data_IF_392019213873
#
_entry.id   IF_392019213873
#
_cell.length_a   1.000
_cell.length_b   1.000
_cell.length_c   1.000
_cell.angle_alpha   90.00
_cell.angle_beta   90.00
_cell.angle_gamma   90.00
#
_symmetry.space_group_name_H-M   'P 1'
#
loop_
_entity.id
_entity.type
_entity.pdbx_description
1 polymer ?
#
# COMPACT_ATOMS: atom_id res chain seq x y z
N UNK A 1 -8.05 -0.77 34.65
CA UNK A 1 -7.33 -0.99 36.01
C UNK A 1 -6.71 0.38 36.58
N UNK A 2 -5.63 1.35 35.80
CA UNK A 2 -5.15 2.50 36.16
C UNK A 2 -5.77 3.64 36.71
N UNK A 3 -7.11 3.67 35.95
CA UNK A 3 -8.07 4.82 35.91
C UNK A 3 -8.07 5.07 37.09
N UNK A 4 -8.66 4.56 37.99
CA UNK A 4 -8.87 5.04 39.41
C UNK A 4 -7.40 5.13 40.47
N UNK A 5 -6.75 4.62 40.29
CA UNK A 5 -5.17 4.79 40.68
C UNK A 5 -4.61 6.23 40.82
N UNK A 6 -4.94 6.60 39.54
CA UNK A 6 -3.89 7.84 39.05
C UNK A 6 -4.43 8.72 39.13
N UNK A 7 -6.00 8.90 38.59
CA UNK A 7 -6.68 9.93 38.97
C UNK A 7 -6.84 10.75 40.48
N UNK A 8 -6.55 10.17 41.83
CA UNK A 8 -6.63 10.51 43.04
C UNK A 8 -5.52 11.73 43.59
N UNK A 9 -4.51 11.65 42.73
CA UNK A 9 -3.66 12.87 42.50
C UNK A 9 -3.48 14.12 41.88
N UNK A 10 -3.66 15.39 42.51
CA UNK A 10 -4.01 16.75 42.03
C UNK A 10 -2.63 17.15 40.82
N UNK A 11 -1.52 16.45 41.02
CA UNK A 11 -0.41 16.87 40.26
C UNK A 11 -0.07 16.25 38.74
N UNK A 12 -0.21 17.57 37.67
CA UNK A 12 -0.64 17.27 36.26
C UNK A 12 0.94 16.49 35.73
N UNK A 13 2.16 16.07 36.14
CA UNK A 13 3.46 16.07 36.00
C UNK A 13 3.61 14.70 36.55
N UNK A 14 3.36 14.40 37.70
CA UNK A 14 3.51 13.64 38.26
C UNK A 14 2.31 12.00 38.09
N UNK A 15 0.80 13.02 37.51
CA UNK A 15 -0.21 11.97 36.54
C UNK A 15 0.59 11.50 35.16
N UNK A 16 1.44 12.75 34.70
CA UNK A 16 2.23 12.17 33.51
C UNK A 16 3.22 11.01 33.18
N UNK A 17 3.92 11.26 34.23
CA UNK A 17 5.24 10.18 34.66
C UNK A 17 4.62 8.76 34.83
N UNK A 18 3.82 8.96 35.28
CA UNK A 18 2.70 7.09 36.30
C UNK A 18 2.49 6.70 35.09
N UNK A 19 1.84 7.27 33.96
CA UNK A 19 1.24 6.95 32.99
C UNK A 19 2.24 6.43 31.87
N UNK A 20 3.32 7.47 31.95
CA UNK A 20 4.69 6.86 31.05
C UNK A 20 5.04 5.85 31.70
N UNK A 21 5.75 5.20 32.65
CA UNK A 21 6.28 4.54 32.96
C UNK A 21 5.00 2.87 33.15
N UNK A 22 3.95 3.35 33.22
CA UNK A 22 3.31 2.28 33.06
C UNK A 22 3.28 1.74 31.69
N UNK A 23 2.68 3.02 30.63
CA UNK A 23 2.85 2.22 29.61
C UNK A 23 4.04 1.61 29.07
N UNK A 24 5.25 2.19 29.15
CA UNK A 24 6.21 1.22 29.03
C UNK A 24 6.77 -0.31 29.95
N UNK A 25 6.12 -0.23 30.70
CA UNK A 25 6.38 -1.56 31.55
C UNK A 25 5.30 -2.04 30.87
N UNK A 26 4.32 -2.01 30.33
CA UNK A 26 3.07 -2.86 29.50
C UNK A 26 4.05 -2.65 28.35
N UNK A 27 4.29 -1.95 27.67
CA UNK A 27 5.04 -2.70 26.09
C UNK A 27 5.52 -3.44 26.56
N UNK A 28 6.93 -2.98 27.15
CA UNK A 28 8.11 -4.43 27.57
C UNK A 28 7.36 -5.91 27.84
N UNK A 29 6.80 -5.92 28.87
CA UNK A 29 5.70 -6.96 29.48
C UNK A 29 5.85 -7.84 27.95
N UNK A 30 4.49 -6.98 26.81
CA UNK A 30 3.64 -7.44 25.60
C UNK A 30 5.15 -8.13 24.55
N UNK A 31 6.11 -7.21 24.31
CA UNK A 31 6.78 -7.17 23.50
C UNK A 31 7.94 -8.59 23.75
N UNK A 32 8.42 -9.00 25.38
CA UNK A 32 8.67 -9.97 25.98
C UNK A 32 8.12 -11.40 26.03
N UNK A 33 6.40 -11.11 25.79
CA UNK A 33 5.90 -12.65 25.83
C UNK A 33 5.37 -12.80 24.24
N UNK A 34 5.01 -11.75 23.38
CA UNK A 34 3.83 -11.86 22.40
C UNK A 34 4.75 -11.35 21.00
N UNK A 35 4.74 -12.01 19.90
CA UNK A 35 4.95 -11.77 18.72
C UNK A 35 3.73 -10.56 18.43
N UNK A 36 3.82 -9.84 18.12
CA UNK A 36 3.00 -8.94 17.15
C UNK A 36 2.56 -8.82 16.07
N UNK A 37 1.78 -8.77 15.65
CA UNK A 37 1.33 -9.03 13.19
C UNK A 37 0.59 -7.89 13.67
N UNK A 38 0.22 -7.22 12.37
CA UNK A 38 -0.50 -6.55 11.45
C UNK A 38 -1.28 -7.52 10.26
N UNK A 39 -2.39 -7.39 10.70
CA UNK A 39 -2.75 -7.76 8.68
C UNK A 39 -2.87 -6.79 7.66
N UNK A 40 -2.59 -7.09 6.64
CA UNK A 40 -2.55 -5.69 5.28
C UNK A 40 -3.61 -5.66 5.04
N UNK A 41 -4.69 -7.07 4.86
CA UNK A 41 -6.01 -6.76 3.53
C UNK A 41 -6.95 -6.05 4.54
N UNK A 42 -7.54 -6.03 5.50
CA UNK A 42 -8.39 -5.55 5.85
C UNK A 42 -8.19 -3.74 6.37
N UNK A 43 -9.39 -2.92 5.75
CA UNK A 43 -9.40 -1.79 5.41
C UNK A 43 -10.42 -1.31 6.03
N UNK A 44 -11.74 -1.84 6.46
CA UNK A 44 -12.58 -1.24 7.27
C UNK A 44 -13.51 -2.85 8.39
N UNK A 45 -14.65 -1.94 9.31
CA UNK A 45 -14.89 -2.66 10.22
C UNK A 45 -15.63 -3.91 9.55
N UNK A 46 -16.37 -3.58 8.72
CA UNK A 46 -17.10 -5.03 7.99
C UNK A 46 -16.12 -5.91 7.49
N UNK A 47 -15.09 -6.04 7.23
CA UNK A 47 -14.27 -6.73 6.33
C UNK A 47 -13.73 -7.76 7.78
N UNK A 48 -13.37 -6.89 8.59
CA UNK A 48 -13.13 -7.31 9.66
C UNK A 48 -13.28 -8.79 10.53
N UNK A 49 -14.98 -7.64 10.77
CA UNK A 49 -16.06 -8.88 11.53
C UNK A 49 -16.28 -9.79 10.91
N UNK A 50 -16.55 -9.60 9.59
CA UNK A 50 -16.88 -10.68 9.00
C UNK A 50 -15.34 -12.18 9.13
N UNK A 51 -14.55 -11.29 8.84
CA UNK A 51 -13.10 -12.30 8.66
C UNK A 51 -13.23 -13.01 10.21
N UNK A 52 -13.13 -11.78 11.68
CA UNK A 52 -13.46 -12.95 12.90
C UNK A 52 -14.51 -13.61 13.02
N UNK A 53 -15.78 -13.06 12.40
CA UNK A 53 -16.85 -14.03 12.44
C UNK A 53 -16.88 -15.65 11.89
N UNK A 54 -16.44 -15.58 10.97
CA UNK A 54 -15.76 -16.53 10.01
C UNK A 54 -14.47 -17.42 10.95
N UNK A 55 -13.85 -16.53 11.53
CA UNK A 55 -12.31 -17.35 11.90
C UNK A 55 -12.72 -17.54 13.41
N UNK A 56 -13.56 -17.12 13.95
CA UNK A 56 -13.14 -16.70 15.35
C UNK A 56 -12.36 -17.81 16.12
N UNK A 57 -13.16 -19.21 15.75
CA UNK A 57 -12.43 -20.56 16.59
C UNK A 57 -10.78 -20.42 16.65
N UNK A 58 -10.27 -19.95 15.17
CA UNK A 58 -9.22 -20.19 15.15
C UNK A 58 -7.91 -19.18 15.69
N UNK A 59 -9.02 -17.59 16.04
CA UNK A 59 -8.08 -16.72 16.27
C UNK A 59 -8.57 -16.04 17.79
N UNK A 60 -8.93 -17.16 18.61
CA UNK A 60 -9.81 -16.36 19.88
C UNK A 60 -8.47 -16.39 20.74
N UNK A 61 -8.68 -15.04 21.46
CA UNK A 61 -7.76 -14.43 22.44
C UNK A 61 -6.69 -14.18 21.59
N UNK A 62 -6.56 -14.53 20.53
CA UNK A 62 -5.09 -13.90 19.74
C UNK A 62 -5.19 -12.46 18.79
N UNK A 63 -6.39 -11.85 18.75
CA UNK A 63 -6.85 -11.00 17.42
C UNK A 63 -7.73 -9.98 17.90
N UNK A 64 -7.03 -8.57 18.10
CA UNK A 64 -7.73 -7.39 18.35
C UNK A 64 -7.96 -7.04 17.72
N UNK A 65 -8.87 -6.01 17.56
CA UNK A 65 -9.31 -4.71 16.22
C UNK A 65 -9.09 -3.17 17.24
N UNK A 66 -8.75 -2.22 16.19
CA UNK A 66 -8.52 -1.15 16.86
C UNK A 66 -8.85 -0.51 16.01
N UNK A 67 -9.69 0.64 16.37
CA UNK A 67 -9.78 2.03 15.91
C UNK A 67 -9.69 2.95 15.89
N UNK A 68 -8.51 3.40 14.74
CA UNK A 68 -7.54 4.65 14.79
C UNK A 68 -8.37 5.83 14.31
N UNK A 69 -8.17 6.82 14.28
CA UNK A 69 -8.24 8.04 14.15
C UNK A 69 -8.47 8.24 12.15
N UNK A 70 -7.82 7.22 11.96
CA UNK A 70 -7.39 6.81 10.51
C UNK A 70 -7.91 6.01 9.49
N UNK A 71 -8.78 4.89 9.94
CA UNK A 71 -9.13 3.77 9.91
C UNK A 71 -9.15 2.61 11.07
N UNK A 72 -9.55 1.24 10.66
CA UNK A 72 -9.31 0.47 11.57
C UNK A 72 -7.92 -0.75 11.39
N UNK A 73 -7.81 -2.06 12.25
CA UNK A 73 -6.64 -2.53 11.92
C UNK A 73 -7.05 -3.78 12.72
N UNK A 74 -6.54 -4.76 12.11
CA UNK A 74 -7.01 -6.11 12.76
C UNK A 74 -4.97 -6.46 13.26
N UNK A 75 -5.05 -7.21 14.63
CA UNK A 75 -3.85 -7.26 15.37
C UNK A 75 -4.08 -8.83 15.55
N UNK A 76 -2.83 -9.28 15.38
CA UNK A 76 -2.46 -10.65 16.26
C UNK A 76 -1.53 -10.62 16.98
N UNK A 77 -1.55 -10.98 18.30
CA UNK A 77 -0.67 -11.33 19.16
C UNK A 77 -0.59 -12.68 19.25
N UNK A 78 0.91 -13.30 18.87
CA UNK A 78 1.33 -14.91 19.06
C UNK A 78 2.08 -14.43 20.69
N UNK A 79 2.09 -15.68 21.28
CA UNK A 79 2.72 -16.36 22.33
C UNK A 79 4.19 -16.52 21.98
N UNK A 80 5.47 -16.14 22.29
CA UNK A 80 6.45 -16.42 21.95
C UNK A 80 6.77 -17.63 21.99
N UNK A 81 6.85 -18.77 22.95
CA UNK A 81 6.61 -20.02 23.75
C UNK A 81 6.01 -20.76 24.09
N UNK A 82 4.47 -20.66 22.77
CA UNK A 82 3.18 -21.57 23.05
C UNK A 82 3.35 -22.87 21.98
N UNK A 83 3.89 -23.98 22.29
CA UNK A 83 4.06 -24.80 21.11
C UNK A 83 2.65 -25.15 20.70
N UNK A 84 1.55 -24.76 21.48
CA UNK A 84 -0.17 -25.32 20.93
C UNK A 84 -0.61 -24.23 20.17
N UNK A 85 -0.05 -23.75 18.99
CA UNK A 85 -0.66 -22.92 17.69
C UNK A 85 -0.87 -23.46 16.89
N UNK A 86 -2.19 -23.37 16.57
CA UNK A 86 -2.64 -23.90 15.25
C UNK A 86 -2.72 -23.13 13.85
N UNK A 87 -2.28 -21.65 14.56
CA UNK A 87 -1.74 -20.97 13.59
C UNK A 87 -0.42 -20.30 13.47
N UNK A 88 0.44 -21.18 12.31
CA UNK A 88 2.04 -20.71 12.15
C UNK A 88 1.87 -19.92 11.41
N UNK A 89 2.54 -18.56 11.69
CA UNK A 89 2.98 -17.70 10.78
C UNK A 89 4.42 -18.19 10.49
N UNK A 90 4.44 -18.17 8.33
CA UNK A 90 5.52 -18.07 7.83
C UNK A 90 5.85 -17.48 6.96
N UNK A 91 7.04 -16.60 6.65
CA UNK A 91 7.36 -15.53 5.76
C UNK A 91 6.24 -14.82 5.85
N UNK A 92 6.01 -13.82 6.65
CA UNK A 92 5.00 -12.79 6.96
C UNK A 92 3.90 -13.29 6.41
N UNK A 93 3.27 -14.66 6.02
CA UNK A 93 2.26 -14.94 6.12
C UNK A 93 1.36 -15.93 7.45
N UNK A 94 -0.34 -15.99 6.85
CA UNK A 94 -0.58 -16.90 7.98
C UNK A 94 -2.19 -17.81 6.96
N UNK A 95 -1.71 -18.85 6.69
CA UNK A 95 -2.78 -19.33 6.42
C UNK A 95 -4.14 -20.02 7.44
N UNK A 96 -5.18 -19.63 6.67
CA UNK A 96 -6.63 -20.11 7.56
C UNK A 96 -7.48 -20.48 6.59
N UNK A 97 -8.12 -21.43 6.75
CA UNK A 97 -9.18 -22.69 6.29
C UNK A 97 -8.44 -22.62 4.52
N UNK A 98 -7.26 -22.43 4.05
CA UNK A 98 -6.83 -22.70 2.86
C UNK A 98 -6.79 -20.94 2.06
N UNK A 99 -6.93 -19.94 2.87
CA UNK A 99 -6.57 -18.61 2.60
C UNK A 99 -5.30 -17.98 3.25
N UNK A 100 -4.55 -17.58 2.38
CA UNK A 100 -3.46 -16.67 2.89
C UNK A 100 -3.73 -15.43 3.12
N UNK A 101 -3.23 -15.15 4.31
CA UNK A 101 -3.47 -13.50 4.82
C UNK A 101 -2.20 -12.72 5.11
N UNK A 102 -1.84 -11.96 4.51
CA UNK A 102 -0.22 -11.12 4.53
C UNK A 102 -0.22 -10.77 5.90
N UNK A 103 1.10 -10.43 6.38
CA UNK A 103 1.11 -10.38 8.46
C UNK A 103 2.26 -9.48 8.31
N UNK A 104 2.35 -8.27 8.98
CA UNK A 104 3.41 -7.34 9.61
C UNK A 104 3.70 -7.95 10.25
N UNK A 105 5.39 -8.14 11.01
CA UNK A 105 5.46 -8.02 12.48
C UNK A 105 5.48 -6.88 12.81
N UNK A 106 5.41 -6.31 13.83
CA UNK A 106 5.90 -5.21 14.50
C UNK A 106 6.31 -5.30 16.32
N UNK A 107 7.43 -3.98 16.65
CA UNK A 107 7.24 -4.04 17.49
C UNK A 107 6.87 -2.72 18.34
N UNK A 108 6.71 -3.08 19.77
CA UNK A 108 5.54 -2.03 20.31
C UNK A 108 6.90 -1.04 20.73
N UNK A 109 7.22 -0.01 20.24
CA UNK A 109 7.91 1.24 20.92
C UNK A 109 7.11 1.91 21.91
N UNK A 110 7.64 2.65 22.77
CA UNK A 110 7.79 3.53 23.58
C UNK A 110 6.36 4.69 23.76
N UNK A 111 5.78 4.58 22.79
CA UNK A 111 4.33 5.99 22.55
C UNK A 111 4.70 6.20 21.10
N UNK A 112 5.42 5.91 20.52
CA UNK A 112 5.24 6.02 18.93
C UNK A 112 5.01 4.81 18.56
N UNK A 113 3.92 3.92 18.22
CA UNK A 113 3.94 3.10 17.07
C UNK A 113 4.52 3.46 15.98
N UNK A 114 5.86 2.47 15.85
CA UNK A 114 6.54 2.39 14.78
C UNK A 114 6.63 3.21 13.89
N UNK A 115 7.10 4.71 13.70
CA UNK A 115 6.99 5.48 12.32
C UNK A 115 6.86 4.87 11.04
N UNK A 116 7.79 3.95 11.14
CA UNK A 116 7.45 2.91 9.93
C UNK A 116 6.12 2.56 9.19
N UNK A 117 4.88 2.27 10.92
CA UNK A 117 3.81 1.81 10.24
C UNK A 117 3.00 3.13 10.22
N UNK A 118 2.85 4.44 10.14
CA UNK A 118 2.30 5.52 9.37
C UNK A 118 1.04 5.15 8.71
N UNK A 119 -0.34 4.87 8.88
CA UNK A 119 -1.09 3.97 8.26
C UNK A 119 -1.05 3.53 6.58
N UNK A 120 -0.42 3.03 6.58
CA UNK A 120 -0.25 3.32 4.98
C UNK A 120 -1.63 2.96 4.12
N UNK A 121 -2.91 2.09 5.01
CA UNK A 121 -4.13 2.09 3.97
C UNK A 121 -4.84 1.85 4.42
N UNK A 122 -6.10 2.84 4.56
CA UNK A 122 -7.39 2.76 5.27
C UNK A 122 -8.37 2.27 4.38
N UNK A 123 -9.51 1.61 5.00
CA UNK A 123 -10.91 1.97 3.70
C UNK A 123 -11.62 2.86 3.30
N UNK A 124 -11.67 3.80 4.81
CA UNK A 124 -12.55 4.88 4.26
C UNK A 124 -11.33 5.70 5.02
N UNK A 125 -11.04 7.52 4.94
CA UNK A 125 -10.74 8.26 5.90
C UNK A 125 -11.92 9.32 5.45
N UNK A 126 -11.42 10.57 6.49
CA UNK A 126 -12.11 11.52 6.60
C UNK A 126 -11.59 12.10 5.40
N UNK A 127 -12.89 12.93 4.57
CA UNK A 127 -12.60 13.64 3.17
C UNK A 127 -11.58 14.49 3.36
N UNK A 128 -11.35 15.49 4.90
CA UNK A 128 -10.14 16.36 4.76
C UNK A 128 -9.03 15.81 4.81
N UNK A 129 -8.56 14.19 4.85
CA UNK A 129 -7.21 13.82 5.02
C UNK A 129 -6.97 13.45 3.19
N UNK A 130 -8.26 13.67 2.57
CA UNK A 130 -7.98 12.95 0.88
C UNK A 130 -7.11 14.30 0.45
N UNK A 131 -6.48 13.64 -0.83
CA UNK A 131 -5.06 14.35 -1.51
C UNK A 131 -4.10 15.60 -0.41
N UNK A 132 -4.38 15.36 0.75
CA UNK A 132 -3.64 15.91 1.77
C UNK A 132 -2.17 15.49 2.27
N UNK A 133 -3.08 14.18 3.11
CA UNK A 133 -2.19 13.05 3.43
C UNK A 133 -2.25 11.91 3.19
N UNK A 134 -3.30 11.52 2.28
CA UNK A 134 -3.37 10.27 1.73
C UNK A 134 -3.59 10.60 0.19
N UNK A 135 -3.76 9.16 -0.38
CA UNK A 135 -4.01 9.15 -2.13
C UNK A 135 -4.68 8.01 -2.28
N UNK A 136 -5.90 8.11 -3.03
CA UNK A 136 -6.35 6.59 -3.54
C UNK A 136 -5.22 5.47 -4.40
N UNK A 137 -4.72 4.38 -3.47
CA UNK A 137 -4.63 3.32 -3.98
C UNK A 137 -5.64 2.23 -4.88
N UNK A 138 -4.98 2.12 -6.45
CA UNK A 138 -5.68 1.15 -6.76
C UNK A 138 -5.33 -0.24 -7.19
N UNK A 139 -6.06 -1.09 -7.46
CA UNK A 139 -5.24 -2.18 -7.68
C UNK A 139 -4.80 -1.94 -9.49
N UNK A 140 -4.17 -2.62 -10.09
CA UNK A 140 -3.57 -1.93 -11.14
C UNK A 140 -4.83 -2.16 -12.34
N UNK A 141 -5.30 -3.26 -12.20
CA UNK A 141 -6.45 -3.16 -13.37
C UNK A 141 -7.32 -2.35 -13.10
N UNK A 142 -6.99 -2.01 -12.02
CA UNK A 142 -8.55 -0.73 -11.32
C UNK A 142 -8.09 0.47 -12.16
N UNK A 143 -6.78 1.34 -11.96
CA UNK A 143 -6.05 2.36 -11.69
C UNK A 143 -6.43 3.03 -13.39
N UNK A 144 -6.64 1.79 -14.03
CA UNK A 144 -6.43 2.22 -15.60
C UNK A 144 -7.86 2.28 -16.52
N UNK A 145 -8.87 1.50 -15.69
CA UNK A 145 -10.11 1.51 -16.66
C UNK A 145 -11.05 2.72 -16.57
N UNK A 146 -12.05 3.18 -17.01
CA UNK A 146 -12.63 4.35 -17.47
C UNK A 146 -13.02 4.87 -16.74
N UNK A 147 -11.87 6.22 -16.10
CA UNK A 147 -12.33 6.46 -14.81
C UNK A 147 -13.33 7.61 -14.80
N UNK A 148 -14.05 7.44 -14.61
CA UNK A 148 -15.79 8.31 -14.81
C UNK A 148 -15.35 8.64 -12.88
N UNK A 149 -15.05 9.73 -12.81
CA UNK A 149 -15.04 10.78 -12.03
C UNK A 149 -16.17 10.27 -10.87
N UNK A 150 -16.90 9.76 -11.07
CA UNK A 150 -18.17 9.14 -9.60
C UNK A 150 -18.35 7.30 -9.34
N UNK A 151 -17.65 7.01 -9.75
CA UNK A 151 -17.58 5.40 -9.06
C UNK A 151 -16.27 4.97 -8.58
N UNK A 152 -16.57 4.00 -7.54
CA UNK A 152 -15.18 3.86 -6.41
C UNK A 152 -15.21 2.31 -7.25
N UNK A 153 -15.17 2.24 -8.49
CA UNK A 153 -14.67 0.84 -9.33
C UNK A 153 -13.52 1.20 -9.14
N UNK A 154 -12.76 -0.29 -8.30
CA UNK A 154 -11.39 -0.67 -7.84
C UNK A 154 -10.68 0.39 -7.38
N UNK A 155 -11.33 1.79 -6.43
CA UNK A 155 -10.41 2.05 -5.28
C UNK A 155 -10.10 0.90 -4.42
N UNK A 156 -8.67 0.75 -4.27
CA UNK A 156 -8.71 -0.43 -3.06
C UNK A 156 -8.94 -0.08 -1.52
N UNK A 157 -8.38 1.18 -1.48
CA UNK A 157 -8.18 1.68 -0.07
C UNK A 157 -7.34 3.19 -0.25
N UNK A 158 -7.10 4.52 0.55
CA UNK A 158 -6.90 5.19 0.64
C UNK A 158 -5.29 5.23 1.25
N UNK A 159 -4.55 5.14 0.65
CA UNK A 159 -2.79 5.45 1.15
C UNK A 159 -2.54 6.27 1.74
N UNK A 160 -1.54 6.08 2.87
CA UNK A 160 -1.22 7.30 3.52
C UNK A 160 0.30 7.91 2.99
N UNK A 161 0.57 8.62 2.18
CA UNK A 161 1.70 9.31 1.28
C UNK A 161 2.08 10.16 1.95
N UNK A 162 2.32 10.29 3.53
CA UNK A 162 2.98 11.31 4.19
C UNK A 162 4.30 11.45 4.33
N UNK A 163 4.91 10.38 3.64
CA UNK A 163 6.60 9.78 3.48
C UNK A 163 6.93 10.42 2.25
N UNK A 164 5.55 10.97 1.02
CA UNK A 164 6.38 11.14 -0.24
C UNK A 164 6.91 12.66 0.34
N UNK A 165 7.73 13.02 -0.91
CA UNK A 165 8.35 14.60 -0.60
C UNK A 165 7.83 15.59 -0.74
N UNK A 166 6.74 15.09 -2.41
CA UNK A 166 6.60 16.18 -3.17
C UNK A 166 4.89 16.65 -2.04
N UNK A 167 4.09 17.75 -2.85
CA UNK A 167 2.75 18.21 -2.32
C UNK A 167 2.18 17.21 -3.25
N UNK A 168 0.74 16.20 -2.29
CA UNK A 168 -0.36 15.84 -2.81
C UNK A 168 -1.34 16.51 -3.31
N UNK A 169 -2.04 16.18 -4.21
CA UNK A 169 -3.20 16.74 -4.76
C UNK A 169 -3.86 15.67 -5.65
N UNK A 170 -5.30 15.76 -5.77
CA UNK A 170 -6.50 15.16 -6.45
C UNK A 170 -6.07 14.84 -8.03
N UNK A 171 -4.81 15.11 -8.92
CA UNK A 171 -4.68 14.48 -10.11
C UNK A 171 -3.67 13.43 -9.47
N UNK A 172 -3.32 13.17 -8.30
CA UNK A 172 -2.04 11.71 -8.14
C UNK A 172 -3.09 10.82 -7.34
N UNK A 173 -2.21 9.62 -7.82
CA UNK A 173 -3.17 8.05 -7.29
C UNK A 173 -1.69 7.22 -6.88
N UNK A 174 -2.11 6.08 -6.51
CA UNK A 174 -1.18 4.99 -5.93
C UNK A 174 -1.29 3.74 -6.71
N UNK A 175 0.16 3.21 -7.23
CA UNK A 175 -0.26 1.65 -7.47
C UNK A 175 0.50 0.86 -6.78
N UNK A 176 0.82 -0.07 -6.66
CA UNK A 176 1.98 -1.11 -5.90
C UNK A 176 3.02 -1.75 -7.11
N UNK A 177 4.07 -1.60 -7.22
CA UNK A 177 5.18 -2.10 -7.99
C UNK A 177 5.08 -3.75 -7.78
N UNK A 178 5.11 -4.28 -9.03
CA UNK A 178 4.96 -5.74 -8.99
C UNK A 178 6.31 -6.10 -10.14
N UNK A 179 7.12 -6.90 -9.52
CA UNK A 179 8.06 -7.67 -10.40
C UNK A 179 9.37 -6.41 -10.27
N UNK A 180 10.88 -6.88 -10.93
CA UNK A 180 11.90 -5.93 -10.66
C UNK A 180 11.97 -5.55 -11.82
N UNK A 181 11.57 -5.44 -13.06
CA UNK A 181 11.85 -5.27 -14.39
C UNK A 181 12.47 -3.20 -14.24
N UNK A 182 11.81 -2.42 -12.73
CA UNK A 182 12.61 -0.97 -13.05
C UNK A 182 13.26 -1.08 -11.90
N UNK A 183 14.07 -2.53 -11.52
CA UNK A 183 15.03 -1.97 -11.02
C UNK A 183 16.25 -1.43 -10.92
N UNK A 184 16.96 -0.63 -10.26
CA UNK A 184 16.92 -0.25 -8.76
C UNK A 184 16.09 1.20 -8.71
N UNK A 185 15.65 2.18 -9.64
CA UNK A 185 14.42 2.70 -9.28
C UNK A 185 13.30 2.63 -9.00
N UNK A 186 12.87 1.49 -9.32
CA UNK A 186 11.07 1.20 -8.86
C UNK A 186 11.82 -0.50 -8.36
N UNK A 187 11.24 -0.52 -7.26
CA UNK A 187 11.64 -2.19 -6.37
C UNK A 187 10.56 -2.73 -6.65
N UNK A 188 10.28 -4.38 -6.91
CA UNK A 188 8.91 -5.03 -6.38
C UNK A 188 8.48 -4.74 -5.02
N UNK A 189 7.09 -4.53 -4.93
CA UNK A 189 6.37 -3.76 -3.59
C UNK A 189 6.16 -2.91 -3.34
N UNK A 190 7.25 -1.79 -4.04
CA UNK A 190 6.87 -0.39 -4.11
C UNK A 190 5.74 0.47 -4.18
N UNK A 191 5.35 1.55 -3.36
CA UNK A 191 3.94 1.77 -3.54
C UNK A 191 4.35 3.36 -4.48
N UNK A 192 4.25 2.82 -5.82
CA UNK A 192 4.41 4.01 -6.78
C UNK A 192 3.12 5.33 -6.80
N UNK A 193 3.53 6.46 -7.08
CA UNK A 193 3.07 7.95 -7.18
C UNK A 193 2.80 8.42 -8.26
N UNK A 194 2.03 8.12 -8.92
CA UNK A 194 1.89 8.51 -10.33
C UNK A 194 0.75 10.18 -10.25
N UNK A 195 0.86 10.73 -11.16
CA UNK A 195 -0.16 11.55 -11.33
C UNK A 195 -0.59 11.69 -12.85
N UNK A 196 -1.89 11.80 -12.82
CA UNK A 196 -2.76 11.47 -13.85
C UNK A 196 -2.57 11.59 -15.06
N UNK A 197 -2.76 10.83 -16.29
CA UNK A 197 -2.36 11.32 -17.48
C UNK A 197 -3.38 12.20 -18.21
N UNK A 198 -3.85 13.26 -18.62
CA UNK A 198 -5.32 13.79 -19.32
C UNK A 198 -5.00 13.91 -20.37
N UNK A 199 -6.18 14.68 -21.38
CA UNK A 199 -6.53 14.23 -22.79
C UNK A 199 -5.48 15.79 -22.99
N UNK A 200 -5.46 16.78 -22.00
CA UNK A 200 -4.77 18.16 -22.13
C UNK A 200 -3.25 17.98 -22.06
N UNK A 201 -2.79 16.45 -21.42
CA UNK A 201 -1.02 16.12 -21.72
C UNK A 201 -0.32 15.75 -22.98
N UNK A 202 0.47 16.88 -23.41
CA UNK A 202 1.64 16.84 -24.07
C UNK A 202 2.38 15.17 -24.96
N UNK A 203 1.41 14.20 -25.47
CA UNK A 203 2.20 13.13 -26.03
C UNK A 203 3.48 13.11 -26.35
N UNK A 204 4.42 14.00 -26.87
CA UNK A 204 5.41 13.76 -27.30
C UNK A 204 6.54 14.82 -26.28
N UNK A 205 5.57 15.07 -25.02
CA UNK A 205 6.74 15.66 -23.88
C UNK A 205 7.20 14.25 -22.61
N UNK A 206 7.15 13.73 -23.53
CA UNK A 206 7.71 11.84 -22.19
C UNK A 206 8.80 11.38 -22.42
N UNK A 207 9.90 11.78 -23.25
CA UNK A 207 10.78 11.27 -23.26
C UNK A 207 11.74 11.00 -22.31
N UNK A 208 12.01 9.87 -21.56
CA UNK A 208 12.51 9.43 -20.53
C UNK A 208 11.87 9.58 -19.38
N UNK A 209 10.36 9.52 -19.32
CA UNK A 209 9.62 9.76 -18.09
C UNK A 209 9.24 8.31 -17.91
N UNK A 210 9.09 8.20 -16.55
CA UNK A 210 8.31 6.68 -16.57
C UNK A 210 6.91 6.92 -15.94
N UNK A 211 6.37 5.92 -17.04
CA UNK A 211 4.72 5.64 -16.89
C UNK A 211 4.16 4.85 -16.55
N UNK A 212 3.12 4.80 -16.19
CA UNK A 212 1.60 3.52 -16.02
C UNK A 212 1.22 3.64 -17.64
N UNK A 213 1.76 2.61 -17.88
CA UNK A 213 0.77 2.44 -19.40
C UNK A 213 0.00 1.18 -19.51
N UNK A 214 -1.29 1.46 -19.79
CA UNK A 214 -1.97 0.22 -20.65
C UNK A 214 -2.09 -0.26 -21.65
N UNK A 215 -2.10 -1.56 -21.93
CA UNK A 215 -1.65 -2.32 -22.96
C UNK A 215 -2.78 -3.42 -23.59
N UNK A 216 -3.62 -3.22 -24.43
CA UNK A 216 -4.44 -3.67 -24.94
C UNK A 216 -3.96 -5.07 -25.83
N UNK A 217 -4.29 -6.12 -25.13
CA UNK A 217 -4.12 -7.48 -26.25
C UNK A 217 -5.39 -8.29 -26.13
N UNK A 218 -5.82 -8.53 -27.49
CA UNK A 218 -7.46 -9.35 -27.95
C UNK A 218 -7.32 -10.19 -27.36
N UNK A 219 -6.23 -11.02 -26.79
CA UNK A 219 -6.70 -12.10 -26.83
C UNK A 219 -6.29 -12.40 -25.19
N UNK A 220 -5.37 -12.33 -24.69
CA UNK A 220 -4.65 -12.68 -23.02
C UNK A 220 -5.51 -11.28 -21.89
N UNK A 221 -6.26 -10.21 -22.59
CA UNK A 221 -6.77 -9.75 -21.38
C UNK A 221 -5.79 -8.56 -21.37
N UNK A 222 -6.33 -7.23 -21.09
CA UNK A 222 -5.69 -5.70 -20.61
C UNK A 222 -4.24 -5.94 -19.56
N UNK A 223 -3.27 -5.84 -20.30
CA UNK A 223 -1.97 -5.56 -19.67
C UNK A 223 -1.16 -4.66 -19.10
N UNK A 224 -1.02 -4.45 -17.92
CA UNK A 224 -0.81 -3.03 -17.05
C UNK A 224 0.73 -3.11 -17.19
N UNK A 225 1.76 -2.05 -17.63
CA UNK A 225 3.16 -1.95 -17.16
C UNK A 225 3.78 -0.77 -16.78
N UNK A 226 4.83 -0.62 -15.97
CA UNK A 226 5.68 0.31 -15.49
C UNK A 226 6.73 0.58 -16.54
N UNK A 227 7.12 1.28 -17.01
CA UNK A 227 8.63 1.30 -17.94
C UNK A 227 8.81 2.67 -18.36
N UNK A 228 10.01 2.87 -18.37
CA UNK A 228 10.88 4.29 -18.90
C UNK A 228 10.37 4.74 -20.47
N UNK A 229 8.95 5.78 -20.76
CA UNK A 229 9.14 6.21 -22.53
C UNK A 229 10.23 6.49 -23.34
N UNK A 230 10.49 6.01 -24.13
CA UNK A 230 10.80 6.53 -25.32
C UNK A 230 10.24 6.72 -26.49
N UNK A 231 10.92 7.65 -27.71
CA UNK A 231 10.15 8.09 -28.93
C UNK A 231 11.08 8.27 -29.72
N UNK A 232 11.39 7.35 -30.71
CA UNK A 232 12.06 7.54 -31.78
C UNK A 232 11.36 8.03 -32.73
N UNK A 233 11.94 8.89 -33.72
CA UNK A 233 11.39 8.99 -35.23
C UNK A 233 11.15 10.50 -35.25
N UNK A 234 10.76 11.04 -36.63
CA UNK A 234 10.61 12.50 -36.54
C UNK A 234 9.81 12.23 -38.27
N UNK A 235 8.15 11.99 -37.99
CA UNK A 235 7.47 12.12 -39.07
C UNK A 235 6.48 10.87 -38.76
N UNK A 236 5.42 11.11 -40.04
CA UNK A 236 4.51 9.93 -39.49
C UNK A 236 4.73 8.63 -39.67
N UNK A 237 5.61 7.86 -40.49
CA UNK A 237 6.42 6.78 -41.21
C UNK A 237 7.02 5.92 -40.67
N UNK A 238 7.76 6.14 -39.22
CA UNK A 238 9.06 6.05 -38.52
C UNK A 238 9.11 6.38 -37.23
N UNK A 239 7.94 6.14 -36.78
CA UNK A 239 7.71 6.65 -35.28
C UNK A 239 7.72 5.29 -34.81
N UNK A 240 8.67 4.97 -33.20
CA UNK A 240 8.23 4.22 -32.55
C UNK A 240 8.35 4.39 -31.41
N UNK A 241 7.55 4.11 -30.37
CA UNK A 241 7.77 3.76 -28.90
C UNK A 241 8.11 2.44 -28.36
N UNK A 242 9.40 2.87 -27.67
CA UNK A 242 10.21 1.78 -26.75
C UNK A 242 9.73 2.43 -25.34
N UNK A 243 9.25 1.23 -24.72
CA UNK A 243 8.47 1.03 -23.45
C UNK A 243 9.84 0.39 -22.57
N UNK A 244 10.93 1.42 -22.33
CA UNK A 244 12.22 0.62 -21.85
C UNK A 244 12.54 0.38 -20.23
N UNK A 245 12.84 -0.78 -19.91
CA UNK A 245 13.34 -1.80 -18.81
C UNK A 245 14.86 -1.32 -18.14
N UNK A 246 14.27 -0.17 -17.06
CA UNK A 246 15.87 -0.12 -16.43
C UNK A 246 16.93 -1.22 -15.77
N UNK A 247 15.84 -2.11 -15.85
CA UNK A 247 16.57 -3.12 -15.38
C UNK A 247 17.19 -4.25 -16.44
N UNK A 248 18.67 -4.22 -17.18
CA UNK A 248 18.30 -4.86 -18.27
C UNK A 248 18.38 -6.50 -18.34
N UNK A 249 18.00 -7.07 -17.18
CA UNK A 249 17.19 -9.00 -17.43
C UNK A 249 16.14 -8.62 -18.57
N UNK A 250 15.62 -8.04 -18.22
CA UNK A 250 14.62 -7.56 -18.92
C UNK A 250 14.77 -7.29 -20.72
N UNK A 251 13.79 -7.28 -21.58
CA UNK A 251 13.80 -6.47 -22.82
C UNK A 251 12.83 -5.45 -22.95
N UNK A 252 13.05 -4.45 -23.68
CA UNK A 252 12.13 -3.61 -24.24
C UNK A 252 10.76 -3.71 -24.91
N UNK A 253 10.04 -3.35 -24.70
CA UNK A 253 8.72 -3.24 -25.30
C UNK A 253 8.60 -2.14 -26.50
N UNK A 254 8.69 -2.95 -27.74
CA UNK A 254 9.15 -2.01 -28.84
C UNK A 254 7.31 -1.83 -29.51
N UNK A 255 7.27 -0.67 -30.11
CA UNK A 255 6.01 -0.34 -30.88
C UNK A 255 5.81 0.37 -31.92
N UNK A 256 5.57 -0.52 -33.15
CA UNK A 256 6.55 -0.03 -34.28
C UNK A 256 5.65 -0.04 -35.36
N UNK A 257 4.16 -0.15 -35.11
CA UNK A 257 2.97 -0.43 -36.37
C UNK A 257 1.90 0.71 -35.66
N UNK A 258 1.72 1.25 -36.92
CA UNK A 258 0.33 2.37 -36.68
C UNK A 258 -0.79 1.85 -35.94
N UNK A 259 -0.93 0.50 -35.98
CA UNK A 259 -2.51 -0.02 -34.86
C UNK A 259 -2.12 -0.25 -33.82
N UNK A 260 -0.65 -0.55 -33.39
CA UNK A 260 -0.12 -0.52 -32.09
C UNK A 260 -0.10 0.71 -31.52
N UNK A 261 0.06 1.85 -32.38
CA UNK A 261 0.04 3.59 -31.53
C UNK A 261 -1.37 4.44 -31.01
N UNK A 262 -2.42 3.88 -32.11
CA UNK A 262 -3.22 4.33 -31.76
C UNK A 262 -5.03 3.75 -31.31
N UNK A 263 -4.41 2.51 -31.04
CA UNK A 263 -5.61 1.49 -30.24
C UNK A 263 -5.12 0.63 -29.26
N UNK A 264 -4.15 0.32 -29.24
CA UNK A 264 -3.10 -0.82 -28.25
C UNK A 264 -2.69 -0.31 -27.22
N UNK A 265 -2.30 1.35 -26.87
CA UNK A 265 -1.85 1.51 -25.59
C UNK A 265 -2.30 3.01 -25.09
N UNK A 266 -2.38 3.06 -23.87
CA UNK A 266 -2.81 4.48 -23.00
C UNK A 266 -2.15 4.80 -22.08
N UNK A 267 -0.87 6.03 -21.50
CA UNK A 267 -0.80 6.32 -20.81
C UNK A 267 -1.30 6.31 -19.83
N UNK A 268 -1.44 6.21 -18.39
CA UNK A 268 -2.58 6.58 -17.79
C UNK A 268 -2.08 7.67 -16.51
N UNK A 269 -0.66 7.50 -16.04
CA UNK A 269 0.19 7.97 -15.34
C UNK A 269 2.02 8.45 -15.40
N UNK A 270 2.06 9.62 -15.15
CA UNK A 270 3.18 9.87 -15.03
C UNK A 270 4.29 9.58 -13.74
N UNK A 271 4.94 8.82 -13.46
CA UNK A 271 5.43 8.62 -12.35
C UNK A 271 6.38 9.78 -11.61
N UNK A 272 5.85 10.41 -10.50
CA UNK A 272 6.42 11.41 -9.85
C UNK A 272 7.05 11.23 -8.30
N UNK A 273 6.99 9.95 -7.99
CA UNK A 273 8.02 9.19 -7.25
C UNK A 273 7.32 8.02 -6.33
N UNK A 274 8.48 7.81 -5.08
CA UNK A 274 7.35 6.13 -4.77
C UNK A 274 7.77 6.70 -3.45
N UNK A 275 7.12 5.59 -2.42
CA UNK A 275 7.46 5.34 -0.68
C UNK A 275 7.70 3.91 -1.23
N UNK A 276 8.84 3.64 -0.33
CA UNK A 276 9.02 1.72 -0.50
C UNK A 276 8.28 1.22 0.68
N UNK A 277 8.08 0.44 -0.06
CA UNK A 277 7.09 -0.76 0.93
C UNK A 277 8.06 -1.09 2.55
N UNK A 278 7.47 -0.82 3.43
CA UNK A 278 7.89 -0.67 4.48
C UNK A 278 7.78 -1.93 5.05
N UNK A 279 7.53 -3.28 4.28
CA UNK A 279 7.94 -4.24 4.95
C UNK A 279 8.59 -4.83 3.76
N UNK A 280 9.76 -5.32 4.78
CA UNK A 280 11.18 -6.30 3.58
C UNK A 280 10.33 -7.02 3.60
N UNK A 281 9.73 -7.72 2.73
CA UNK A 281 9.57 -9.55 2.27
C UNK A 281 10.72 -9.97 2.50
N UNK A 282 11.67 -10.63 3.76
CA UNK A 282 12.47 -11.15 3.57
C UNK A 282 12.49 -12.65 3.13
#
# INVERSE_FOLDING_TARGET
>A
VLSNYVSRRDNKTVRKYIRSEFRKNIIKYIDDHYNIYRFLEFYDEESIKEFIDENFRQVIGKVYSIETGDGYCLMLALEKNNKDQSLVVSDNSLAIKGKQYKLAQFKLDDGKYPETFKWFISGSINDTLKYYTYLPLFDIQAACGDFSYQSDTGLKCWFNASDYSGNLNEDMFVVKAIGDSMNPKINDGDYCIFKKYGPDSVIGSREGEIVLVEKYDSITETNYVIKEYHHEGKGTDDEKIILHSLNNKYKDIELTDQYDLNDSISVKGIFVGKIKCPLKEG
#
